data_IF_840268326978
#
_entry.id   IF_840268326978
#
_cell.length_a   1.000
_cell.length_b   1.000
_cell.length_c   1.000
_cell.angle_alpha   90.00
_cell.angle_beta   90.00
_cell.angle_gamma   90.00
#
_symmetry.space_group_name_H-M   'P 1'
#
loop_
_entity.id
_entity.type
_entity.pdbx_description
1 polymer ?
#
# COMPACT_ATOMS: atom_id res chain seq x y z
N UNK A 1 -7.10 19.23 20.28
CA UNK A 1 -7.24 17.79 19.58
C UNK A 1 -6.89 18.00 18.31
N UNK A 2 -5.37 17.33 17.94
CA UNK A 2 -5.07 16.91 16.61
C UNK A 2 -6.01 16.95 15.35
N UNK A 3 -6.16 17.61 14.67
CA UNK A 3 -6.86 17.47 13.16
C UNK A 3 -6.20 16.56 12.33
N UNK A 4 -7.52 15.52 11.69
CA UNK A 4 -7.10 14.93 10.69
C UNK A 4 -5.97 15.00 9.81
N UNK A 5 -5.97 16.60 9.53
CA UNK A 5 -4.58 17.38 8.54
C UNK A 5 -3.29 16.95 9.35
N UNK A 6 -3.38 17.61 10.44
CA UNK A 6 -2.38 17.73 11.32
C UNK A 6 -1.75 15.84 11.30
N UNK A 7 -2.60 15.28 11.97
CA UNK A 7 -2.38 13.74 12.36
C UNK A 7 -1.19 13.23 10.69
N UNK A 8 -2.09 13.89 9.45
CA UNK A 8 -1.39 13.33 8.05
C UNK A 8 -0.03 13.83 7.95
N UNK A 9 0.15 15.29 8.69
CA UNK A 9 1.29 15.94 8.51
C UNK A 9 2.51 14.98 9.32
N UNK A 10 2.21 14.94 10.69
CA UNK A 10 2.57 13.88 11.75
C UNK A 10 3.38 12.53 11.02
N UNK A 11 2.38 11.99 10.25
CA UNK A 11 2.71 10.43 9.61
C UNK A 11 3.59 10.65 9.00
N UNK A 12 3.09 11.37 7.81
CA UNK A 12 4.12 11.89 6.76
C UNK A 12 5.46 12.52 7.32
N UNK A 13 5.59 13.14 7.92
CA UNK A 13 7.14 13.45 8.11
C UNK A 13 7.70 12.52 9.21
N UNK A 14 7.24 11.73 9.45
CA UNK A 14 7.65 10.12 10.60
C UNK A 14 8.36 9.56 9.28
N UNK A 15 7.26 9.44 8.16
CA UNK A 15 7.67 8.18 6.67
C UNK A 15 8.76 9.10 6.28
N UNK A 16 8.45 10.23 6.01
CA UNK A 16 9.85 10.96 4.69
C UNK A 16 11.43 11.00 5.67
N UNK A 17 11.36 11.57 7.24
CA UNK A 17 12.03 10.96 8.12
C UNK A 17 13.34 9.76 8.05
N UNK A 18 12.03 8.52 7.79
CA UNK A 18 13.03 7.25 8.16
C UNK A 18 12.27 6.36 6.78
N UNK A 19 11.69 6.31 6.08
CA UNK A 19 11.70 5.94 4.62
C UNK A 19 11.20 4.64 4.83
N UNK A 20 10.49 4.22 5.79
CA UNK A 20 10.30 2.76 6.56
C UNK A 20 10.26 1.84 4.77
N UNK A 21 9.46 2.47 3.99
CA UNK A 21 8.80 1.50 3.02
C UNK A 21 9.68 1.24 1.66
N UNK A 22 9.51 0.07 0.81
CA UNK A 22 9.84 0.26 -0.89
C UNK A 22 8.91 1.03 -1.92
N UNK A 23 9.85 1.45 -2.30
CA UNK A 23 10.89 1.58 -2.92
C UNK A 23 12.32 2.43 -2.57
N UNK A 24 11.20 3.36 -1.59
CA UNK A 24 11.51 4.75 -1.13
C UNK A 24 13.02 4.18 -0.03
N UNK A 25 13.17 3.27 0.76
CA UNK A 25 13.95 2.50 1.47
C UNK A 25 14.83 1.79 0.93
N UNK A 26 15.13 1.79 -0.62
CA UNK A 26 15.85 1.09 -1.35
C UNK A 26 16.02 -0.39 -1.73
N UNK A 27 14.72 -0.45 -0.94
CA UNK A 27 14.62 -2.14 -1.28
C UNK A 27 13.36 -1.97 -2.54
N UNK A 28 13.42 -3.61 -3.64
CA UNK A 28 12.13 -3.23 -4.26
C UNK A 28 11.01 -3.41 -4.01
N UNK A 29 9.94 -3.09 -4.83
CA UNK A 29 8.21 -3.83 -4.31
C UNK A 29 8.71 -4.99 -4.84
N UNK A 30 8.21 -5.94 -3.81
CA UNK A 30 7.81 -6.97 -3.32
C UNK A 30 6.91 -7.93 -4.95
N UNK A 31 6.25 -7.08 -5.23
CA UNK A 31 4.59 -7.62 -6.55
C UNK A 31 5.25 -7.03 -7.92
N UNK A 32 5.08 -7.63 -8.68
CA UNK A 32 5.05 -6.73 -10.38
C UNK A 32 3.72 -6.84 -11.09
N UNK A 33 3.27 -5.98 -11.35
CA UNK A 33 1.94 -6.04 -12.23
C UNK A 33 2.25 -6.95 -12.95
N UNK A 34 0.66 -7.45 -12.89
CA UNK A 34 -0.25 -8.99 -13.66
C UNK A 34 -0.39 -10.23 -12.58
N UNK A 35 0.40 -9.82 -11.33
CA UNK A 35 0.77 -10.93 -10.35
C UNK A 35 -0.19 -11.17 -9.21
N UNK A 36 -0.78 -12.43 -9.51
CA UNK A 36 -1.38 -12.81 -8.70
C UNK A 36 -1.21 -13.17 -6.89
N UNK A 37 -2.01 -12.32 -6.61
CA UNK A 37 -1.98 -12.02 -4.72
C UNK A 37 -3.30 -12.24 -4.23
N UNK A 38 -3.38 -12.23 -2.52
CA UNK A 38 -4.43 -12.40 -1.98
C UNK A 38 -4.01 -11.68 -1.29
N UNK A 39 -5.13 -10.56 -1.21
CA UNK A 39 -5.40 -9.45 -0.43
C UNK A 39 -5.96 -9.89 0.87
N UNK A 40 -5.44 -9.38 1.90
CA UNK A 40 -6.45 -8.84 3.27
C UNK A 40 -6.75 -7.82 3.88
N UNK A 41 -7.88 -7.60 3.58
CA UNK A 41 -8.66 -6.55 4.28
C UNK A 41 -8.49 -6.33 5.70
N UNK A 42 -8.95 -5.24 6.37
CA UNK A 42 -8.39 -4.47 7.75
C UNK A 42 -9.55 -5.23 8.17
N UNK A 43 -10.74 -5.75 8.20
CA UNK A 43 -11.35 -7.24 8.59
C UNK A 43 -11.04 -8.69 8.60
N UNK A 44 -9.70 -8.64 7.70
CA UNK A 44 -9.20 -10.15 7.95
C UNK A 44 -9.62 -10.97 6.93
N UNK A 45 -10.85 -10.12 6.28
CA UNK A 45 -11.25 -10.85 4.95
C UNK A 45 -10.50 -10.99 3.44
N UNK A 46 -10.07 -12.57 2.95
CA UNK A 46 -9.14 -12.49 2.51
C UNK A 46 -10.00 -12.49 0.34
N UNK A 47 -9.07 -12.30 -0.41
CA UNK A 47 -9.51 -11.72 -2.11
C UNK A 47 -8.29 -12.11 -2.72
N UNK A 48 -8.97 -13.44 -4.13
CA UNK A 48 -8.01 -13.17 -5.32
C UNK A 48 -8.10 -12.20 -5.67
N UNK A 49 -6.96 -11.34 -5.98
CA UNK A 49 -6.95 -10.55 -6.61
C UNK A 49 -5.69 -10.36 -7.86
N UNK A 50 -5.21 -10.03 -9.03
CA UNK A 50 -4.09 -9.22 -9.57
C UNK A 50 -3.69 -7.56 -9.35
N UNK A 51 -2.36 -7.56 -9.34
CA UNK A 51 -1.76 -6.12 -8.94
C UNK A 51 -1.80 -5.66 -10.65
N UNK A 52 -2.34 -4.29 -10.18
CA UNK A 52 -2.91 -3.75 -11.55
C UNK A 52 -1.94 -2.04 -11.84
N UNK A 53 -1.62 -1.65 -10.62
CA UNK A 53 -0.73 -0.58 -10.67
C UNK A 53 -0.06 -0.58 -9.43
N UNK A 54 1.01 0.83 -9.57
CA UNK A 54 1.50 1.04 -8.37
C UNK A 54 0.56 2.87 -8.08
N UNK A 55 0.80 2.33 -6.71
CA UNK A 55 -0.29 4.09 -6.02
C UNK A 55 1.38 4.42 -5.86
N UNK A 56 1.20 6.49 -6.25
CA UNK A 56 2.20 7.07 -6.87
C UNK A 56 1.09 8.73 -6.52
N UNK A 57 1.00 8.82 -5.48
CA UNK A 57 0.41 10.30 -5.41
C UNK A 57 1.19 11.34 -5.56
N UNK A 58 0.85 12.58 -5.83
CA UNK A 58 1.73 13.79 -6.56
C UNK A 58 1.57 14.87 -5.12
N UNK A 59 1.26 14.32 -4.27
CA UNK A 59 1.81 15.54 -2.56
C UNK A 59 1.20 14.34 -1.45
N UNK A 60 0.99 14.95 -0.47
CA UNK A 60 1.61 14.43 1.18
C UNK A 60 -0.14 13.11 0.87
N UNK A 61 -0.15 11.91 1.72
CA UNK A 61 -0.84 11.06 1.31
C UNK A 61 -0.38 10.38 2.38
N UNK A 62 -1.39 10.01 3.67
CA UNK A 62 -1.79 9.31 4.72
C UNK A 62 -1.62 7.74 4.39
N UNK A 63 -1.70 7.04 3.62
CA UNK A 63 -1.76 5.83 2.84
C UNK A 63 -0.44 5.57 2.85
N UNK A 64 0.10 6.52 1.65
CA UNK A 64 1.43 6.32 1.02
C UNK A 64 2.44 6.30 2.24
N UNK A 65 2.57 7.11 2.94
CA UNK A 65 2.88 7.03 4.21
C UNK A 65 2.71 6.04 4.96
N UNK A 66 1.83 5.24 5.14
CA UNK A 66 1.75 4.08 6.13
C UNK A 66 2.36 2.72 4.75
N UNK A 67 2.75 2.92 4.27
CA UNK A 67 3.48 1.99 3.09
C UNK A 67 2.11 1.38 2.34
N UNK A 68 1.33 2.06 1.72
CA UNK A 68 0.56 1.80 0.55
C UNK A 68 0.64 2.05 -0.51
N UNK A 69 1.24 0.88 -1.04
CA UNK A 69 1.84 0.74 -2.59
C UNK A 69 1.48 0.04 -3.71
N UNK A 70 -0.18 -0.21 -3.72
CA UNK A 70 0.01 -1.55 -4.55
C UNK A 70 -1.42 -0.93 -5.28
N UNK A 71 -2.15 -1.28 -6.44
CA UNK A 71 -3.73 -0.82 -6.98
C UNK A 71 -4.00 -2.42 -7.32
N UNK A 72 -5.45 -2.64 -7.06
CA UNK A 72 -5.61 -4.41 -7.71
C UNK A 72 -6.79 -4.17 -8.33
N UNK A 73 -7.27 -5.04 -9.14
CA UNK A 73 -7.93 -5.28 -9.59
C UNK A 73 -9.81 -5.47 -8.69
N UNK A 74 -10.06 -4.93 -7.63
CA UNK A 74 -10.32 -5.30 -6.35
C UNK A 74 -12.00 -4.18 -6.45
N UNK A 75 -13.16 -4.52 -5.73
CA UNK A 75 -13.77 -3.77 -5.97
C UNK A 75 -14.03 -2.31 -6.04
N UNK A 76 -12.59 -2.05 -5.33
CA UNK A 76 -12.37 -0.72 -5.43
C UNK A 76 -10.71 -0.33 -6.42
N UNK A 77 -10.67 -0.38 -6.86
CA UNK A 77 -9.75 -0.60 -7.95
C UNK A 77 -8.75 0.84 -8.04
N UNK A 78 -9.50 2.21 -7.27
CA UNK A 78 -8.72 3.26 -7.46
C UNK A 78 -7.87 3.56 -5.67
N UNK A 79 -8.51 2.38 -4.80
CA UNK A 79 -7.93 2.14 -3.49
C UNK A 79 -6.13 1.54 -3.60
N UNK A 80 -5.29 2.30 -2.74
CA UNK A 80 -4.27 0.99 -3.07
C UNK A 80 -4.26 0.83 -1.69
N UNK A 81 -3.41 -0.48 -1.67
CA UNK A 81 -3.59 -1.20 -0.34
C UNK A 81 -2.11 -0.89 -0.34
N UNK A 82 -1.76 -1.63 1.14
CA UNK A 82 -0.42 -2.05 1.93
C UNK A 82 0.54 -3.65 1.27
N UNK A 83 1.76 -3.33 1.49
CA UNK A 83 2.17 -4.52 0.94
C UNK A 83 2.29 -5.85 2.11
N UNK A 84 1.92 -5.23 3.11
CA UNK A 84 1.81 -6.00 4.49
C UNK A 84 0.76 -6.84 4.40
N UNK A 85 -0.37 -6.38 3.45
CA UNK A 85 -1.47 -6.50 3.27
C UNK A 85 -1.65 -8.10 1.86
N UNK A 86 -0.58 -7.99 1.57
CA UNK A 86 -0.43 -9.15 0.13
C UNK A 86 0.81 -10.10 0.20
N UNK A 87 -0.20 -11.15 -0.22
CA UNK A 87 0.48 -12.77 -0.19
C UNK A 87 0.70 -13.35 -1.75
N UNK A 88 1.36 -14.33 -1.90
CA UNK A 88 1.51 -14.50 -3.19
C UNK A 88 0.49 -15.02 -3.11
N UNK A 89 -0.40 -15.32 -4.33
CA UNK A 89 -1.55 -17.01 -4.32
C UNK A 89 -0.79 -17.58 -5.76
N UNK A 90 0.46 -18.04 -4.63
CA UNK A 90 0.97 -19.58 -5.26
C UNK A 90 -0.30 -20.64 -5.38
N UNK A 91 -0.07 -21.34 -6.76
CA UNK A 91 -0.91 -22.78 -6.57
C UNK A 91 -0.13 -23.62 -5.65
N UNK A 92 -0.35 -24.27 -4.91
CA UNK A 92 0.25 -25.14 -3.97
C UNK A 92 0.81 -26.59 -4.90
#
# INVERSE_FOLDING_TARGET
MSSHHDYILEITAEHDAFKPFPPENGQPLRFALGDAVIYTNGFGAQFRCRVTGFYRPSGLSGLYARGARYLLDSSSPWMPVSEASLRPDDPA
#
